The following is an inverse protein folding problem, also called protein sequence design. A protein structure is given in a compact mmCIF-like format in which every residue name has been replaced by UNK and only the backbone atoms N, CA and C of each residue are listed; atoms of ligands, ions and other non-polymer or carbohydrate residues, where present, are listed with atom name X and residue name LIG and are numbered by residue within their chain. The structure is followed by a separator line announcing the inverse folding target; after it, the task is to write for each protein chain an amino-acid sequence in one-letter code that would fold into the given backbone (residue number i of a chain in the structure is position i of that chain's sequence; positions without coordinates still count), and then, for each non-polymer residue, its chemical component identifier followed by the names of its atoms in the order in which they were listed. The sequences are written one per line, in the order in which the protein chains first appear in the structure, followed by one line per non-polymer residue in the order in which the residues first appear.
data_IF_413945376304
#
_entry.id   IF_413945376304
#
_cell.length_a   1.000
_cell.length_b   1.000
_cell.length_c   1.000
_cell.angle_alpha   90.00
_cell.angle_beta   90.00
_cell.angle_gamma   90.00
#
_symmetry.space_group_name_H-M   'P 1'
#
loop_
_entity.id
_entity.type
_entity.pdbx_description
1 polymer ?
#
# COMPACT_ATOMS: atom_id res chain seq x y z
N UNK A 1 19.32 -16.27 19.86
CA UNK A 1 19.63 -16.41 18.16
C UNK A 1 19.99 -15.42 17.29
N UNK A 2 21.37 -15.12 16.82
CA UNK A 2 21.99 -14.11 16.62
C UNK A 2 21.07 -14.11 14.60
N UNK A 3 19.73 -12.87 14.87
CA UNK A 3 19.15 -12.94 13.24
C UNK A 3 20.09 -12.35 12.49
N UNK A 4 20.92 -13.13 11.90
CA UNK A 4 21.40 -11.95 10.38
C UNK A 4 21.05 -12.56 9.35
N UNK A 5 20.33 -11.75 8.92
CA UNK A 5 19.02 -11.93 7.84
C UNK A 5 20.60 -11.95 6.83
N UNK A 6 20.41 -13.50 5.87
CA UNK A 6 21.14 -13.26 4.90
C UNK A 6 21.34 -12.46 3.77
N UNK A 7 21.04 -11.61 4.12
CA UNK A 7 21.33 -9.77 3.37
C UNK A 7 21.87 -9.23 4.04
N UNK A 8 22.69 -9.06 5.22
CA UNK A 8 23.47 -7.94 6.15
C UNK A 8 24.04 -7.50 5.39
N UNK A 9 25.21 -7.77 4.60
CA UNK A 9 25.61 -7.06 3.48
C UNK A 9 25.44 -6.45 2.30
N UNK A 10 23.92 -6.73 1.66
CA UNK A 10 23.16 -5.96 0.55
C UNK A 10 22.58 -4.90 1.86
N UNK A 11 22.05 -5.16 2.68
CA UNK A 11 21.22 -4.16 3.67
C UNK A 11 22.52 -3.25 3.53
N UNK A 12 23.61 -2.98 4.26
CA UNK A 12 24.72 -2.09 4.46
C UNK A 12 25.05 -1.37 3.51
N UNK A 13 25.28 -2.15 2.47
CA UNK A 13 25.52 -1.21 1.03
C UNK A 13 23.81 -0.80 0.80
N UNK A 14 22.73 -0.91 0.38
CA UNK A 14 21.15 -0.32 0.77
C UNK A 14 21.31 0.82 1.32
N UNK A 15 21.73 0.76 2.45
CA UNK A 15 21.45 1.88 3.24
C UNK A 15 22.45 3.44 3.14
N UNK A 16 23.51 2.44 2.91
CA UNK A 16 24.62 3.84 3.10
C UNK A 16 23.95 5.41 2.27
N UNK A 17 24.58 6.20 2.39
CA UNK A 17 24.58 7.69 2.25
C UNK A 17 25.63 7.58 1.31
N UNK A 18 25.41 8.21 0.31
CA UNK A 18 26.51 8.22 -1.06
C UNK A 18 27.26 9.26 -0.40
N UNK A 19 27.89 9.98 0.26
CA UNK A 19 28.79 11.06 0.46
C UNK A 19 29.93 10.77 0.52
N UNK A 20 30.23 9.92 1.47
CA UNK A 20 31.95 9.61 0.88
C UNK A 20 32.82 8.58 0.13
N UNK A 21 32.92 8.69 -1.03
CA UNK A 21 32.89 8.18 -2.34
C UNK A 21 34.75 7.54 -1.95
N UNK A 22 35.63 7.74 -0.86
CA UNK A 22 36.66 6.98 -0.26
C UNK A 22 36.23 5.69 0.50
N UNK A 23 34.90 5.59 1.25
CA UNK A 23 34.80 4.70 1.63
C UNK A 23 34.10 3.33 1.24
N UNK A 24 34.74 2.14 1.56
CA UNK A 24 34.88 0.72 0.48
C UNK A 24 33.25 0.10 -0.04
N UNK A 25 32.46 0.14 0.98
CA UNK A 25 30.81 0.18 1.17
C UNK A 25 30.37 1.17 -0.12
N UNK A 26 30.60 1.93 -0.43
CA UNK A 26 30.00 2.99 -1.28
C UNK A 26 30.77 3.32 -3.00
N UNK A 27 31.98 2.95 -2.51
CA UNK A 27 32.55 2.07 -3.78
C UNK A 27 31.88 0.72 -4.36
N UNK A 28 31.73 -0.06 -3.76
CA UNK A 28 31.11 -1.05 -4.08
C UNK A 28 29.78 -1.00 -4.32
N UNK A 29 29.11 -0.21 -3.99
CA UNK A 29 27.44 0.31 -4.12
C UNK A 29 27.57 0.96 -5.41
N UNK A 30 28.65 1.63 -5.76
CA UNK A 30 28.25 2.30 -7.38
C UNK A 30 28.72 1.61 -7.87
N UNK A 31 29.92 0.24 -8.10
CA UNK A 31 30.03 -0.06 -8.88
C UNK A 31 29.39 -0.96 -9.73
N UNK A 32 28.63 -1.45 -8.25
CA UNK A 32 27.58 -2.97 -8.37
C UNK A 32 26.15 -1.80 -9.12
N UNK A 33 25.61 -0.95 -8.59
CA UNK A 33 24.90 0.29 -9.18
C UNK A 33 24.75 0.58 -10.72
N UNK A 34 26.30 0.39 -11.23
CA UNK A 34 26.81 0.39 -12.93
C UNK A 34 26.45 -0.51 -13.34
N UNK A 35 26.43 -1.96 -13.10
CA UNK A 35 26.40 -3.25 -13.26
C UNK A 35 25.13 -3.78 -13.09
N UNK A 36 23.92 -3.39 -12.45
CA UNK A 36 22.56 -3.61 -12.02
C UNK A 36 21.29 -2.46 -12.31
N UNK A 37 21.17 -2.46 -13.44
CA UNK A 37 19.88 -1.45 -13.56
C UNK A 37 18.81 -1.47 -12.81
N UNK A 38 18.91 -2.26 -11.43
CA UNK A 38 17.33 -1.64 -10.29
C UNK A 38 18.91 -1.56 -9.18
N UNK A 39 17.69 -0.56 -8.61
CA UNK A 39 18.22 -0.18 -7.14
C UNK A 39 18.51 -1.23 -5.89
N UNK A 40 19.57 -1.31 -5.44
CA UNK A 40 20.36 -1.60 -4.50
C UNK A 40 19.34 -2.11 -3.20
N UNK A 41 18.86 -1.28 -3.32
CA UNK A 41 17.99 -1.14 -2.26
C UNK A 41 16.42 -1.88 -2.39
N UNK A 42 15.88 -1.95 -3.42
CA UNK A 42 14.90 -2.41 -4.19
C UNK A 42 15.09 -3.69 -4.47
N UNK A 43 16.26 -4.47 -4.50
CA UNK A 43 16.83 -6.07 -4.67
C UNK A 43 16.83 -6.68 -3.18
N UNK A 44 17.52 -5.86 -2.38
CA UNK A 44 17.41 -6.21 -1.01
C UNK A 44 15.58 -6.05 -0.23
N UNK A 45 14.76 -5.03 -0.56
CA UNK A 45 13.60 -5.34 -0.02
C UNK A 45 12.86 -5.77 -0.86
N UNK A 46 12.97 -6.68 -2.16
CA UNK A 46 12.28 -7.24 -2.77
C UNK A 46 12.43 -9.05 -2.38
N UNK A 47 13.89 -9.50 -2.25
CA UNK A 47 13.96 -10.63 -1.87
C UNK A 47 13.78 -10.57 -0.19
N UNK A 48 14.39 -9.83 0.63
CA UNK A 48 13.13 -9.77 1.75
C UNK A 48 12.22 -10.29 1.83
N UNK A 49 11.42 -9.24 1.05
CA UNK A 49 10.02 -9.33 1.76
C UNK A 49 9.67 -10.81 0.89
N UNK A 50 10.12 -11.42 -0.19
CA UNK A 50 9.50 -12.83 -0.59
C UNK A 50 10.31 -13.90 0.26
N UNK A 51 11.30 -13.75 0.51
CA UNK A 51 11.52 -15.28 1.69
C UNK A 51 10.93 -14.61 2.92
N UNK A 52 10.12 -13.30 3.63
CA UNK A 52 9.71 -13.41 4.63
C UNK A 52 8.24 -14.29 4.42
N UNK A 53 7.82 -13.76 3.18
CA UNK A 53 6.42 -15.16 2.95
C UNK A 53 6.48 -16.24 2.82
N UNK A 54 8.12 -16.64 2.71
CA UNK A 54 8.41 -18.23 3.29
C UNK A 54 8.98 -19.05 4.12
N UNK A 55 9.27 -18.08 5.22
CA UNK A 55 9.57 -18.22 6.22
C UNK A 55 9.62 -20.00 6.61
N UNK A 56 8.22 -20.23 6.79
CA UNK A 56 8.23 -21.96 7.54
C UNK A 56 8.78 -23.13 6.21
N UNK A 57 9.89 -22.54 4.86
CA UNK A 57 9.74 -23.62 3.94
C UNK A 57 10.54 -24.23 4.28
N UNK A 58 10.52 -25.56 3.60
CA UNK A 58 11.96 -26.40 3.15
C UNK A 58 13.10 -25.56 2.41
N UNK A 59 14.26 -26.27 2.85
CA UNK A 59 15.27 -25.34 2.08
C UNK A 59 15.66 -25.94 0.29
N UNK A 60 15.01 -26.46 -0.21
CA UNK A 60 14.69 -26.75 -1.33
C UNK A 60 13.54 -24.93 -1.97
N UNK A 61 12.53 -24.87 -1.40
CA UNK A 61 11.82 -23.80 -1.73
C UNK A 61 12.11 -22.60 -1.32
N UNK A 62 13.09 -22.57 -0.63
CA UNK A 62 13.90 -20.69 -0.51
C UNK A 62 14.89 -20.77 -1.54
N UNK A 63 15.54 -21.62 -2.12
CA UNK A 63 16.21 -21.78 -3.21
C UNK A 63 15.53 -21.60 -4.71
N UNK A 64 13.89 -21.97 -4.62
CA UNK A 64 13.33 -21.51 -5.95
C UNK A 64 12.45 -20.89 -5.74
N UNK A 65 12.33 -19.80 -4.59
CA UNK A 65 12.19 -18.88 -4.25
C UNK A 65 13.20 -17.53 -4.88
N UNK A 66 14.09 -17.87 -4.27
CA UNK A 66 14.96 -16.86 -4.59
C UNK A 66 15.43 -16.83 -6.11
N UNK A 67 15.42 -17.71 -6.91
CA UNK A 67 15.24 -18.00 -8.59
C UNK A 67 14.19 -16.95 -8.96
N UNK A 68 13.02 -17.65 -8.33
CA UNK A 68 12.02 -16.63 -9.08
C UNK A 68 11.82 -15.53 -8.99
N UNK A 69 12.62 -14.92 -7.64
CA UNK A 69 12.10 -13.63 -7.30
C UNK A 69 13.58 -12.72 -8.20
N UNK A 70 14.66 -13.65 -8.52
CA UNK A 70 15.83 -12.68 -9.57
C UNK A 70 15.12 -12.76 -10.48
N UNK A 71 14.74 -13.85 -11.40
CA UNK A 71 14.19 -14.03 -13.05
C UNK A 71 12.72 -12.80 -12.59
N UNK A 72 12.13 -12.50 -11.81
CA UNK A 72 10.96 -11.54 -11.87
C UNK A 72 11.71 -9.98 -11.48
N UNK A 73 12.56 -9.70 -10.66
CA UNK A 73 13.25 -8.59 -11.19
C UNK A 73 14.06 -7.99 -12.28
N UNK A 74 15.04 -9.10 -12.26
CA UNK A 74 15.89 -9.01 -13.87
C UNK A 74 14.82 -9.18 -15.57
N UNK A 75 13.62 -10.13 -15.51
CA UNK A 75 12.60 -10.04 -16.31
C UNK A 75 11.82 -9.15 -16.39
N UNK A 76 11.02 -8.37 -15.12
CA UNK A 76 10.10 -7.63 -15.34
C UNK A 76 10.14 -5.72 -14.86
N UNK A 77 10.80 -5.86 -15.26
CA UNK A 77 11.80 -4.37 -15.09
C UNK A 77 10.62 -2.97 -15.04
N UNK A 78 10.02 -3.28 -14.54
CA UNK A 78 9.01 -1.98 -14.25
C UNK A 78 8.97 -1.22 -13.28
N UNK A 79 9.12 0.16 -13.53
CA UNK A 79 9.70 1.40 -12.74
C UNK A 79 8.11 2.06 -12.58
N UNK A 80 7.52 2.15 -11.23
CA UNK A 80 6.11 2.77 -10.90
C UNK A 80 6.29 3.93 -9.97
N UNK A 81 5.91 5.26 -10.94
CA UNK A 81 6.10 6.24 -9.96
C UNK A 81 5.22 6.30 -9.17
N UNK A 82 4.71 6.78 -7.85
CA UNK A 82 4.36 7.44 -6.63
C UNK A 82 4.14 8.42 -6.43
N UNK A 83 3.34 9.28 -6.43
CA UNK A 83 3.66 10.71 -6.25
C UNK A 83 2.58 11.32 -6.08
N UNK A 84 2.58 13.08 -5.39
CA UNK A 84 3.63 13.16 -4.43
C UNK A 84 4.40 12.36 -3.80
N UNK A 85 3.67 11.51 -2.94
CA UNK A 85 4.61 10.96 -1.89
C UNK A 85 4.80 9.37 -2.16
N UNK A 86 5.78 9.17 -1.83
CA UNK A 86 6.66 7.56 -1.59
C UNK A 86 5.84 6.55 -0.94
N UNK A 87 5.42 5.74 -1.24
CA UNK A 87 4.11 4.75 -0.40
C UNK A 87 5.30 3.82 0.70
N UNK A 88 4.36 3.97 1.97
CA UNK A 88 5.06 3.40 2.73
C UNK A 88 5.40 1.68 2.77
N UNK A 89 5.98 1.12 3.39
CA UNK A 89 6.65 -0.50 3.30
C UNK A 89 5.36 -1.39 3.33
N UNK A 90 4.28 -0.98 4.20
CA UNK A 90 3.02 -1.79 4.40
C UNK A 90 2.11 -1.31 3.72
N UNK A 91 2.39 -0.42 2.55
CA UNK A 91 1.14 -0.65 2.11
C UNK A 91 0.98 -1.62 0.71
N UNK A 92 -0.36 -2.23 0.58
CA UNK A 92 -0.61 -3.26 -0.25
C UNK A 92 0.01 -3.41 -1.51
N UNK A 93 0.08 -2.04 -2.31
CA UNK A 93 0.23 -1.43 -3.61
C UNK A 93 1.88 -1.82 -3.46
N UNK A 94 2.73 -1.23 -2.73
CA UNK A 94 3.87 -1.62 -2.11
C UNK A 94 4.44 -2.61 -2.38
N UNK A 95 3.41 -3.30 -1.27
CA UNK A 95 3.99 -4.85 -1.32
C UNK A 95 3.91 -5.73 -2.62
N UNK A 96 2.80 -5.34 -3.31
CA UNK A 96 2.89 -6.22 -4.46
C UNK A 96 3.81 -5.62 -5.67
N UNK A 97 4.09 -4.65 -5.53
CA UNK A 97 6.05 -4.25 -6.57
C UNK A 97 6.68 -4.97 -6.02
N UNK A 98 7.23 -4.86 -4.83
CA UNK A 98 7.92 -5.92 -4.63
C UNK A 98 8.09 -7.35 -4.56
N UNK A 99 6.76 -7.81 -5.11
CA UNK A 99 6.36 -9.20 -5.41
C UNK A 99 6.26 -9.52 -6.64
N UNK A 100 6.41 -8.59 -7.36
CA UNK A 100 6.65 -8.45 -8.83
C UNK A 100 8.09 -8.31 -9.56
N UNK A 101 8.96 -7.92 -8.31
CA UNK A 101 10.02 -7.30 -8.54
C UNK A 101 9.92 -6.28 -9.27
N UNK A 102 9.50 -5.10 -9.64
CA UNK A 102 9.17 -3.87 -9.86
C UNK A 102 9.79 -2.60 -9.06
N UNK A 103 10.42 -1.79 -9.97
CA UNK A 103 11.06 -0.50 -9.34
C UNK A 103 10.14 0.57 -8.51
N UNK A 104 10.27 0.86 -7.40
CA UNK A 104 9.29 2.18 -6.91
C UNK A 104 10.17 3.53 -7.01
N UNK A 105 9.44 4.77 -7.36
CA UNK A 105 10.22 5.60 -7.51
C UNK A 105 9.27 7.13 -6.64
N UNK A 106 9.49 7.96 -6.38
CA UNK A 106 8.71 9.54 -6.42
C UNK A 106 9.02 10.56 -7.12
N UNK A 107 10.30 10.42 -7.58
CA UNK A 107 10.77 11.16 -8.15
C UNK A 107 10.40 11.12 -9.56
N UNK A 108 9.38 12.35 -9.74
CA UNK A 108 8.94 12.54 -11.52
C UNK A 108 9.97 13.00 -12.49
N UNK A 109 11.44 13.03 -12.72
CA UNK A 109 12.18 13.37 -13.36
C UNK A 109 12.90 12.26 -13.70
N UNK A 110 12.85 10.54 -13.25
CA UNK A 110 13.04 9.51 -13.59
C UNK A 110 12.65 8.80 -14.39
N UNK A 111 12.75 8.07 -15.50
CA UNK A 111 11.60 7.05 -16.43
C UNK A 111 11.40 6.16 -15.55
N UNK A 112 9.80 6.31 -15.82
CA UNK A 112 8.89 5.35 -15.02
C UNK A 112 7.86 4.59 -16.16
N UNK A 113 7.28 3.17 -15.94
CA UNK A 113 6.64 2.88 -16.65
C UNK A 113 4.83 3.29 -16.48
N UNK A 114 4.95 3.70 -15.36
CA UNK A 114 3.03 4.09 -14.44
C UNK A 114 2.96 4.76 -13.76
N UNK A 115 2.13 5.45 -13.70
CA UNK A 115 2.22 6.30 -12.70
C UNK A 115 0.87 6.19 -11.53
N UNK A 116 0.97 6.55 -10.20
CA UNK A 116 -0.09 6.28 -9.64
C UNK A 116 -0.08 7.14 -8.87
N UNK A 117 -1.06 8.05 -8.40
CA UNK A 117 -1.92 9.27 -7.69
C UNK A 117 -1.71 8.72 -6.09
N UNK A 118 -0.87 8.74 -5.30
CA UNK A 118 -0.70 8.39 -3.47
C UNK A 118 -0.35 9.46 -3.03
N UNK A 119 -0.52 10.07 -1.80
CA UNK A 119 -1.06 10.36 -0.84
C UNK A 119 -1.82 10.57 0.52
N UNK A 120 -1.24 9.37 1.53
CA UNK A 120 -1.47 8.49 2.51
C UNK A 120 -2.32 9.24 3.00
N UNK A 121 -2.73 10.17 4.08
CA UNK A 121 -3.27 11.00 5.20
C UNK A 121 -4.72 11.76 4.56
N UNK A 122 -4.41 12.16 3.17
CA UNK A 122 -5.09 13.29 2.57
C UNK A 122 -6.48 12.73 2.42
N UNK A 123 -7.63 13.23 2.61
CA UNK A 123 -9.09 13.01 2.67
C UNK A 123 -9.43 14.08 0.89
N UNK A 124 -9.46 15.46 0.63
CA UNK A 124 -9.57 15.55 -0.40
C UNK A 124 -8.32 16.28 -1.28
N UNK A 125 -8.36 16.05 -2.66
CA UNK A 125 -7.28 16.20 -3.37
C UNK A 125 -7.64 17.38 -4.02
N UNK A 126 -6.61 18.03 -3.93
CA UNK A 126 -6.55 19.63 -5.14
C UNK A 126 -5.85 19.14 -6.23
N UNK A 127 -5.71 19.76 -7.21
CA UNK A 127 -5.10 19.58 -8.49
C UNK A 127 -4.17 19.31 -8.32
N UNK A 128 -2.81 18.33 -9.16
CA UNK A 128 -1.51 18.41 -8.42
C UNK A 128 -0.97 18.73 -9.84
N UNK A 129 -0.14 19.59 -10.31
CA UNK A 129 0.45 20.25 -11.57
C UNK A 129 1.31 18.90 -12.03
N UNK A 130 1.95 18.44 -11.54
CA UNK A 130 3.08 17.42 -12.03
C UNK A 130 2.35 15.96 -12.54
N UNK A 131 0.52 16.14 -12.04
CA UNK A 131 -0.05 14.72 -12.36
C UNK A 131 -1.05 15.13 -13.82
N UNK A 132 -1.21 16.35 -13.94
CA UNK A 132 -2.32 16.98 -14.69
C UNK A 132 -0.88 16.90 -15.86
N UNK A 133 -0.19 17.55 -16.03
CA UNK A 133 1.41 17.32 -16.76
C UNK A 133 1.14 15.93 -17.71
N UNK A 134 1.49 15.03 -16.62
CA UNK A 134 2.07 13.72 -16.96
C UNK A 134 0.97 13.00 -18.00
N UNK A 135 -0.82 13.28 -17.32
CA UNK A 135 -1.99 13.12 -17.78
C UNK A 135 -2.27 13.51 -19.19
N UNK A 136 -1.92 15.08 -19.38
CA UNK A 136 -2.11 15.57 -20.67
C UNK A 136 -0.31 14.81 -22.19
N UNK A 137 0.20 14.37 -21.16
CA UNK A 137 1.04 13.36 -22.02
C UNK A 137 0.95 12.13 -22.12
N UNK A 138 -0.62 11.71 -21.85
CA UNK A 138 -0.68 10.44 -22.59
C UNK A 138 -0.10 9.48 -21.35
N UNK A 139 0.42 10.04 -20.38
CA UNK A 139 0.44 8.97 -18.69
C UNK A 139 -0.87 8.57 -18.48
N UNK A 140 -0.92 7.11 -18.32
CA UNK A 140 -2.23 6.69 -17.59
C UNK A 140 -1.64 6.78 -16.48
N UNK A 141 -2.47 7.55 -15.34
CA UNK A 141 -2.29 8.14 -13.90
C UNK A 141 -3.51 7.26 -13.53
N UNK A 142 -2.74 6.18 -12.85
CA UNK A 142 -4.21 5.61 -11.42
C UNK A 142 -4.28 6.61 -10.39
N UNK A 143 -5.75 6.60 -10.34
CA UNK A 143 -6.59 7.63 -9.50
C UNK A 143 -6.37 8.92 -9.56
N UNK A 144 -6.41 9.15 -10.94
CA UNK A 144 -5.97 10.30 -11.55
C UNK A 144 -7.37 11.15 -10.85
N UNK A 145 -8.64 10.96 -11.10
CA UNK A 145 -9.70 11.64 -10.86
C UNK A 145 -9.94 11.36 -9.45
N UNK A 146 -9.51 10.50 -8.62
CA UNK A 146 -10.24 10.52 -7.35
C UNK A 146 -9.93 11.78 -6.44
N UNK A 147 -10.77 12.46 -6.39
CA UNK A 147 -10.65 14.03 -5.49
C UNK A 147 -11.14 13.69 -4.18
N UNK A 148 -11.76 12.75 -3.86
CA UNK A 148 -12.64 12.43 -2.49
C UNK A 148 -12.61 11.18 -2.03
N UNK A 149 -11.95 11.16 -1.01
CA UNK A 149 -12.12 9.45 -0.18
C UNK A 149 -12.39 9.86 0.89
N UNK A 150 -13.35 10.87 1.18
CA UNK A 150 -14.14 10.80 2.78
C UNK A 150 -14.82 9.98 2.81
N UNK A 151 -15.84 9.54 4.15
CA UNK A 151 -16.09 8.11 4.92
C UNK A 151 -17.81 8.65 4.46
N UNK A 152 -18.29 9.94 3.82
CA UNK A 152 -19.38 10.22 3.50
C UNK A 152 -19.69 9.90 2.20
N UNK A 153 -18.40 10.20 1.21
CA UNK A 153 -18.72 9.99 -0.52
C UNK A 153 -18.67 8.83 -0.43
N UNK A 154 -17.75 7.80 -0.01
CA UNK A 154 -17.44 6.37 0.24
C UNK A 154 -18.89 5.71 0.76
N UNK A 155 -19.64 6.22 1.60
CA UNK A 155 -20.74 5.32 1.94
C UNK A 155 -22.07 6.05 1.02
N UNK A 156 -21.74 6.86 0.59
CA UNK A 156 -22.99 7.14 -0.69
C UNK A 156 -22.88 6.97 -1.92
N UNK A 157 -21.35 6.49 -2.52
CA UNK A 157 -20.83 5.48 -3.71
C UNK A 157 -21.12 3.79 -3.46
N UNK A 158 -21.16 3.42 -1.98
CA UNK A 158 -21.01 2.26 -2.08
C UNK A 158 -23.19 1.89 -1.98
N UNK A 159 -23.75 2.60 -1.90
CA UNK A 159 -25.11 2.87 -1.82
C UNK A 159 -25.85 2.54 -3.64
N UNK A 160 -25.07 3.69 -4.28
CA UNK A 160 -25.29 3.66 -5.43
C UNK A 160 -25.07 2.53 -6.49
N UNK A 161 -23.94 1.87 -5.77
CA UNK A 161 -23.00 0.27 -6.70
C UNK A 161 -23.60 -0.80 -6.20
N UNK A 162 -24.31 -0.23 -4.81
CA UNK A 162 -24.61 -1.97 -4.57
C UNK A 162 -26.43 -1.97 -4.48
N UNK A 163 -27.25 -1.06 -4.00
CA UNK A 163 -28.53 -0.62 -3.60
C UNK A 163 -28.84 -0.93 -2.17
N UNK A 164 -27.84 -1.10 -1.85
CA UNK A 164 -27.79 -0.59 -0.08
C UNK A 164 -27.13 0.08 0.76
N UNK A 165 -27.74 0.32 1.83
CA UNK A 165 -26.65 1.45 2.42
C UNK A 165 -26.80 0.92 3.95
N UNK A 166 -25.09 1.41 3.75
CA UNK A 166 -24.52 0.84 5.08
C UNK A 166 -24.55 2.39 6.35
N UNK A 167 -24.80 3.05 6.05
CA UNK A 167 -24.82 4.73 6.61
C UNK A 167 -26.25 4.14 7.49
N UNK A 168 -26.22 4.93 8.96
CA UNK A 168 -27.67 4.99 9.70
C UNK A 168 -27.57 6.20 10.53
N UNK A 169 -28.95 6.45 10.47
CA UNK A 169 -29.50 7.84 11.22
C UNK A 169 -29.47 6.84 13.09
N UNK A 170 -28.34 7.80 13.34
CA UNK A 170 -27.88 7.62 15.05
C UNK A 170 -28.65 7.85 16.35
N UNK A 171 -29.98 8.70 15.67
CA UNK A 171 -31.81 8.94 15.95
C UNK A 171 -32.75 8.21 16.53
N UNK A 172 -33.10 7.40 15.06
CA UNK A 172 -33.38 6.07 14.87
C UNK A 172 -33.21 4.95 14.82
N UNK A 173 -32.19 4.81 14.24
CA UNK A 173 -31.61 3.55 14.17
C UNK A 173 -31.49 2.64 16.09
N UNK A 174 -31.88 1.03 15.89
CA UNK A 174 -31.29 0.52 16.91
C UNK A 174 -31.26 -0.50 17.03
N UNK A 175 -30.03 -0.38 18.30
CA UNK A 175 -28.98 -1.23 18.33
C UNK A 175 -27.81 -1.07 18.25
N UNK A 176 -26.41 -1.50 17.93
CA UNK A 176 -25.01 -1.05 17.94
C UNK A 176 -24.47 -0.78 16.38
N UNK A 177 -23.77 0.57 16.29
CA UNK A 177 -23.01 1.12 15.56
C UNK A 177 -21.84 1.58 15.62
N UNK A 178 -21.36 1.91 14.39
CA UNK A 178 -19.85 1.98 14.66
C UNK A 178 -19.90 3.72 14.10
N UNK A 179 -19.34 4.49 14.69
CA UNK A 179 -19.09 6.28 14.51
C UNK A 179 -17.30 5.99 14.55
N UNK A 180 -17.10 6.92 13.47
CA UNK A 180 -15.96 7.55 13.12
C UNK A 180 -15.72 8.85 12.18
N UNK A 181 -14.54 9.41 12.42
CA UNK A 181 -14.11 10.70 11.86
C UNK A 181 -14.96 10.27 10.14
N UNK A 182 -15.28 11.49 9.25
CA UNK A 182 -15.45 11.04 8.00
C UNK A 182 -13.72 11.63 7.00
N UNK A 183 -12.70 11.98 7.63
CA UNK A 183 -11.83 12.41 7.34
C UNK A 183 -11.04 10.73 7.41
N UNK A 184 -10.45 11.14 6.06
CA UNK A 184 -9.42 9.79 5.90
C UNK A 184 -8.21 9.27 7.21
N UNK A 185 -7.72 7.89 7.63
CA UNK A 185 -6.59 7.35 8.20
C UNK A 185 -6.60 7.92 9.84
N UNK A 186 -7.84 8.47 10.44
CA UNK A 186 -8.20 8.49 11.93
C UNK A 186 -7.94 7.96 12.34
N UNK A 187 -8.15 5.95 12.42
CA UNK A 187 -8.49 5.29 12.80
C UNK A 187 -8.64 5.55 14.61
N UNK A 188 -9.98 6.19 14.48
CA UNK A 188 -10.83 6.84 15.25
C UNK A 188 -12.18 6.13 15.87
N UNK A 189 -12.38 4.92 14.91
CA UNK A 189 -13.63 4.28 15.04
C UNK A 189 -13.97 3.78 16.82
N UNK A 190 -14.99 4.62 17.10
CA UNK A 190 -15.68 3.36 18.31
C UNK A 190 -17.04 2.76 18.19
N UNK A 191 -17.38 1.63 18.64
CA UNK A 191 -18.95 1.13 18.78
C UNK A 191 -19.92 2.34 19.84
N UNK A 192 -20.94 2.46 19.61
CA UNK A 192 -22.27 3.12 20.39
C UNK A 192 -23.51 2.34 20.40
N UNK A 193 -23.73 2.11 21.21
CA UNK A 193 -25.67 2.01 21.35
C UNK A 193 -26.54 3.14 20.57
N UNK A 194 -27.60 2.70 19.69
CA UNK A 194 -28.55 3.55 19.24
C UNK A 194 -29.60 3.60 19.68
N UNK A 195 -30.79 4.19 19.69
CA UNK A 195 -30.92 5.29 19.14
C UNK A 195 -29.69 6.41 20.09
N UNK A 196 -29.01 7.42 19.20
CA UNK A 196 -28.29 8.63 20.59
C UNK A 196 -29.26 9.87 20.57
N UNK A 197 -29.20 10.83 21.18
CA UNK A 197 -29.35 12.09 21.94
C UNK A 197 -29.40 13.29 20.82
N UNK A 198 -28.13 13.18 20.14
CA UNK A 198 -27.72 14.19 19.21
C UNK A 198 -26.99 13.20 18.13
N UNK A 199 -26.52 13.92 17.22
CA UNK A 199 -25.66 13.32 15.88
C UNK A 199 -24.41 14.56 16.07
N UNK A 200 -23.40 13.90 16.09
CA UNK A 200 -21.82 14.70 16.27
C UNK A 200 -21.51 14.93 14.50
N UNK A 201 -20.88 15.74 14.57
CA UNK A 201 -20.34 16.71 13.85
C UNK A 201 -18.80 16.07 13.03
N UNK A 202 -19.18 16.18 11.43
CA UNK A 202 -18.00 15.18 10.89
C UNK A 202 -17.72 14.46 11.31
N UNK A 203 -18.41 13.36 11.57
CA UNK A 203 -18.36 12.03 11.79
C UNK A 203 -19.04 11.50 10.87
N UNK A 204 -19.33 9.91 10.64
CA UNK A 204 -20.16 8.91 9.56
C UNK A 204 -20.49 7.99 10.44
N UNK A 205 -21.56 7.54 10.77
CA UNK A 205 -22.36 6.41 11.42
C UNK A 205 -22.84 5.23 10.27
N UNK A 206 -22.14 3.91 11.05
CA UNK A 206 -21.87 3.41 9.97
C UNK A 206 -23.13 1.71 10.37
N UNK A 207 -23.61 0.80 9.83
CA UNK A 207 -23.90 -0.74 10.81
C UNK A 207 -22.85 -1.28 10.78
N UNK A 208 -22.84 -1.73 12.22
CA UNK A 208 -21.61 -2.72 12.79
C UNK A 208 -22.15 -3.66 12.07
N UNK A 209 -20.86 -4.57 11.17
CA UNK A 209 -19.99 -5.05 10.70
C UNK A 209 -19.48 -6.38 11.28
N UNK A 210 -20.45 -7.81 11.94
CA UNK A 210 -19.91 -8.68 12.58
C UNK A 210 -18.72 -9.51 11.84
N UNK A 211 -17.14 -9.07 12.18
CA UNK A 211 -16.16 -10.11 11.05
C UNK A 211 -15.03 -10.68 12.32
N UNK A 212 -15.63 -11.09 13.37
CA UNK A 212 -15.34 -11.96 14.50
C UNK A 212 -15.44 -12.78 13.60
N UNK A 213 -14.21 -13.83 13.66
CA UNK A 213 -14.01 -15.35 12.80
C UNK A 213 -13.73 -16.42 14.20
N UNK A 214 -12.42 -15.91 15.25
CA UNK A 214 -12.77 -16.83 16.71
C UNK A 214 -12.04 -15.47 17.74
N UNK A 215 -11.89 -15.62 18.68
CA UNK A 215 -11.61 -14.92 19.90
C UNK A 215 -10.17 -14.19 20.15
N UNK A 216 -10.85 -12.56 19.71
CA UNK A 216 -9.00 -12.04 19.29
C UNK A 216 -9.35 -12.18 17.78
N UNK A 217 -9.97 -12.48 17.00
CA UNK A 217 -9.56 -12.30 15.28
C UNK A 217 -10.47 -11.95 14.76
N UNK A 218 -10.02 -11.14 13.61
CA UNK A 218 -10.84 -10.52 12.65
C UNK A 218 -10.39 -10.68 11.20
N UNK A 219 -11.59 -11.65 10.32
CA UNK A 219 -11.13 -11.49 8.74
C UNK A 219 -11.46 -9.95 8.17
N UNK A 220 -10.76 -9.60 7.39
CA UNK A 220 -11.42 -8.69 6.37
C UNK A 220 -10.68 -8.95 5.05
N UNK A 221 -12.23 -8.72 4.55
CA UNK A 221 -12.10 -9.24 2.40
C UNK A 221 -11.59 -7.43 2.22
N UNK A 222 -10.18 -7.35 1.30
CA UNK A 222 -9.81 -6.18 0.54
C UNK A 222 -9.48 -6.69 -0.79
N UNK A 223 -10.54 -5.76 -1.66
CA UNK A 223 -10.57 -6.02 -3.21
C UNK A 223 -9.53 -5.34 -3.84
N UNK A 224 -8.43 -5.59 -4.01
CA UNK A 224 -8.43 -4.25 -5.04
C UNK A 224 -8.30 -4.23 -6.67
N UNK A 225 -9.15 -3.00 -6.98
CA UNK A 225 -9.39 -2.97 -8.14
C UNK A 225 -8.45 -2.43 -9.05
N UNK A 226 -7.91 -3.08 -10.49
CA UNK A 226 -7.26 -2.41 -11.30
C UNK A 226 -7.61 -2.36 -12.80
N UNK A 227 -8.25 -1.34 -13.26
CA UNK A 227 -8.81 -1.18 -14.73
C UNK A 227 -9.68 -2.42 -15.27
N UNK A 228 -10.58 -2.63 -14.07
CA UNK A 228 -11.51 -3.37 -14.47
C UNK A 228 -11.23 -4.96 -14.16
N UNK A 229 -10.41 -5.16 -13.33
CA UNK A 229 -10.08 -6.23 -12.84
C UNK A 229 -9.87 -6.56 -11.50
N UNK A 230 -10.34 -7.46 -10.77
CA UNK A 230 -10.42 -7.57 -9.73
C UNK A 230 -9.55 -8.58 -9.43
N UNK A 231 -8.56 -8.28 -7.78
CA UNK A 231 -7.77 -9.54 -7.53
C UNK A 231 -8.44 -9.08 -5.73
N UNK A 232 -9.14 -10.35 -5.54
CA UNK A 232 -9.50 -10.73 -3.79
C UNK A 232 -8.63 -10.94 -3.00
N UNK A 233 -8.30 -9.83 -2.01
CA UNK A 233 -6.70 -10.53 -1.16
C UNK A 233 -7.44 -10.41 0.15
N UNK A 234 -7.47 -11.57 0.96
CA UNK A 234 -8.18 -11.91 2.47
C UNK A 234 -6.40 -11.44 3.18
N UNK A 235 -7.61 -10.56 4.39
CA UNK A 235 -6.13 -10.45 5.44
C UNK A 235 -6.98 -11.14 6.68
N UNK A 236 -6.26 -12.05 7.75
CA UNK A 236 -6.41 -12.48 8.94
C UNK A 236 -5.68 -11.10 9.91
N UNK A 237 -6.50 -10.61 11.08
CA UNK A 237 -5.53 -9.53 11.70
C UNK A 237 -6.04 -9.78 13.16
N UNK A 238 -5.17 -9.99 14.12
CA UNK A 238 -5.76 -9.81 15.39
C UNK A 238 -6.52 -8.77 15.88
N UNK A 239 -7.17 -8.66 16.70
CA UNK A 239 -7.86 -7.72 16.90
C UNK A 239 -6.68 -6.48 18.20
#
# INVERSE_FOLDING_TARGET
MINLSPFSFLSSIAKTEATDINNPINKTKIFLQQQISVSLLNLYRAYTYNLSIGCNQKPLSIVRNLITTTQKIFNQRKKILFYPDFPYRKATLYQICLFLGYDVTNNSKEKFDLVIKWQRYKTFFSEEPILSQLSKQNFDVINFHCKDVSKSLTNQLFDEAFGYSITVNPLTYTGKCVIKSNLNAQHDGRIISCPTDKIESEVVYQKLVENEIEEEKIIEYRVPVFRQKFLVCIYISKK
#
